data_IF_158024096918
#
_entry.id   IF_158024096918
#
_cell.length_a   1.000
_cell.length_b   1.000
_cell.length_c   1.000
_cell.angle_alpha   90.00
_cell.angle_beta   90.00
_cell.angle_gamma   90.00
#
_symmetry.space_group_name_H-M   'P 1'
#
loop_
_entity.id
_entity.type
_entity.pdbx_description
1 polymer ?
#
# COMPACT_ATOMS: atom_id res chain seq x y z
N UNK A 1 -30.09 0.03 -11.99
CA UNK A 1 -28.91 -0.65 -11.50
C UNK A 1 -27.56 -0.51 -12.49
N UNK A 2 -26.85 0.38 -11.69
CA UNK A 2 -25.31 0.26 -12.61
C UNK A 2 -24.59 -0.77 -12.61
N UNK A 3 -24.07 -1.05 -13.87
CA UNK A 3 -23.38 -2.21 -13.67
C UNK A 3 -21.97 -2.53 -13.24
N UNK A 4 -21.85 -3.61 -12.24
CA UNK A 4 -20.21 -3.73 -11.73
C UNK A 4 -19.48 -3.17 -12.64
N UNK A 5 -18.50 -2.29 -11.98
CA UNK A 5 -17.19 -2.00 -12.47
C UNK A 5 -16.33 -3.46 -12.68
N UNK A 6 -15.48 -3.71 -14.68
CA UNK A 6 -15.16 -5.06 -14.50
C UNK A 6 -13.73 -4.87 -14.04
N UNK A 7 -12.67 -5.44 -13.22
CA UNK A 7 -11.49 -5.33 -12.81
C UNK A 7 -10.58 -6.41 -13.78
N UNK A 8 -9.32 -6.27 -14.27
CA UNK A 8 -8.49 -6.92 -14.10
C UNK A 8 -7.39 -6.29 -13.45
N UNK A 9 -6.37 -7.39 -13.13
CA UNK A 9 -5.38 -7.35 -12.04
C UNK A 9 -3.75 -8.26 -12.67
N UNK A 10 -3.32 -7.00 -12.97
CA UNK A 10 -1.98 -7.63 -13.46
C UNK A 10 -0.53 -7.65 -12.48
N UNK A 11 -0.26 -9.34 -12.22
CA UNK A 11 0.68 -9.28 -11.05
C UNK A 11 -0.34 -10.03 -9.91
N UNK A 12 0.14 -11.35 -9.29
CA UNK A 12 -0.93 -12.15 -8.30
C UNK A 12 0.58 -12.62 -7.54
N UNK A 13 1.50 -11.43 -7.30
CA UNK A 13 2.13 -11.71 -5.87
C UNK A 13 1.05 -11.32 -4.77
N UNK A 14 1.82 -11.00 -4.13
CA UNK A 14 1.72 -10.77 -2.27
C UNK A 14 0.22 -9.81 -2.31
N UNK A 15 0.56 -8.71 -3.07
CA UNK A 15 -0.15 -7.73 -3.17
C UNK A 15 -1.40 -7.76 -3.87
N UNK A 16 -1.00 -8.36 -5.30
CA UNK A 16 -2.39 -8.30 -6.10
C UNK A 16 -2.84 -9.65 -5.92
N UNK A 17 -2.50 -10.67 -5.38
CA UNK A 17 -3.66 -11.62 -4.78
C UNK A 17 -4.54 -10.57 -3.25
N UNK A 18 -3.90 -10.24 -2.82
CA UNK A 18 -4.52 -9.34 -1.50
C UNK A 18 -5.73 -8.43 -2.42
N UNK A 19 -5.45 -8.08 -3.48
CA UNK A 19 -6.42 -6.70 -4.21
C UNK A 19 -7.52 -7.17 -4.49
N UNK A 20 -7.30 -8.91 -5.53
CA UNK A 20 -8.01 -9.77 -5.72
C UNK A 20 -8.68 -10.37 -4.66
N UNK A 21 -8.70 -10.53 -3.66
CA UNK A 21 -9.25 -10.77 -2.43
C UNK A 21 -10.44 -9.51 -1.73
N UNK A 22 -9.99 -8.53 -2.04
CA UNK A 22 -11.19 -7.55 -1.96
C UNK A 22 -11.85 -7.06 -2.69
N UNK A 23 -11.16 -7.19 -4.16
CA UNK A 23 -12.31 -6.61 -5.28
C UNK A 23 -13.13 -8.09 -5.44
N UNK A 24 -12.86 -9.12 -5.29
CA UNK A 24 -13.85 -10.42 -4.75
C UNK A 24 -15.28 -10.46 -4.23
N UNK A 25 -14.89 -9.92 -2.50
CA UNK A 25 -15.00 -10.22 -1.59
C UNK A 25 -15.55 -9.02 -0.67
N UNK A 26 -14.73 -7.94 -1.01
CA UNK A 26 -14.72 -6.95 0.25
C UNK A 26 -15.30 -5.28 -0.63
N UNK A 27 -15.51 -5.49 -1.78
CA UNK A 27 -15.39 -4.05 -2.69
C UNK A 27 -16.92 -4.17 -3.37
N UNK A 28 -17.81 -3.26 -3.10
CA UNK A 28 -18.78 -3.02 -3.93
C UNK A 28 -19.03 -2.25 -5.26
N UNK A 29 -19.82 -2.55 -6.22
CA UNK A 29 -19.88 -2.05 -7.67
C UNK A 29 -18.73 -2.37 -8.30
N UNK A 30 -18.45 -3.67 -7.67
CA UNK A 30 -16.79 -3.87 -9.04
C UNK A 30 -16.77 -5.36 -8.95
N UNK A 31 -16.41 -6.26 -9.62
CA UNK A 31 -16.02 -7.68 -10.15
C UNK A 31 -14.79 -7.62 -10.57
N UNK A 32 -13.70 -9.05 -10.08
CA UNK A 32 -12.74 -9.57 -10.76
C UNK A 32 -13.28 -10.03 -12.14
N UNK A 33 -12.57 -9.68 -13.56
CA UNK A 33 -13.10 -10.51 -14.39
C UNK A 33 -11.79 -11.51 -15.06
N UNK A 34 -10.79 -10.53 -15.03
CA UNK A 34 -9.37 -11.16 -15.28
C UNK A 34 -8.34 -11.04 -14.27
N UNK A 35 -7.16 -11.84 -14.87
CA UNK A 35 -5.85 -11.39 -14.04
C UNK A 35 -4.76 -12.33 -14.96
N UNK A 36 -3.39 -11.44 -14.27
CA UNK A 36 -2.37 -11.73 -15.45
C UNK A 36 -1.41 -11.77 -13.97
N UNK A 37 -0.41 -12.72 -14.82
CA UNK A 37 0.92 -13.54 -13.95
C UNK A 37 1.88 -13.92 -14.77
N UNK A 38 2.96 -13.54 -14.58
CA UNK A 38 4.26 -14.75 -15.63
C UNK A 38 4.38 -16.23 -15.04
N UNK A 39 4.14 -16.29 -13.53
CA UNK A 39 3.52 -17.59 -12.92
C UNK A 39 2.07 -17.93 -13.56
N UNK A 40 1.91 -18.61 -14.76
CA UNK A 40 1.02 -19.01 -14.76
C UNK A 40 -0.49 -19.65 -13.80
N UNK A 41 0.33 -21.17 -12.96
CA UNK A 41 0.03 -21.67 -11.96
C UNK A 41 -0.15 -21.07 -11.01
N UNK A 42 0.77 -19.63 -10.64
CA UNK A 42 -0.08 -18.92 -9.70
C UNK A 42 -1.59 -18.30 -10.10
N UNK A 43 -1.31 -17.52 -11.49
CA UNK A 43 -2.40 -17.10 -11.58
C UNK A 43 -4.41 -18.06 -11.85
N UNK A 44 -3.66 -19.15 -12.28
CA UNK A 44 -4.97 -20.25 -12.55
C UNK A 44 -5.08 -20.44 -11.22
N UNK A 45 -4.31 -20.91 -10.02
CA UNK A 45 -4.45 -21.27 -8.69
C UNK A 45 -5.37 -20.30 -8.10
N UNK A 46 -5.05 -19.06 -8.24
CA UNK A 46 -5.92 -17.65 -7.61
C UNK A 46 -7.36 -17.67 -8.47
N UNK A 47 -7.22 -17.66 -9.55
CA UNK A 47 -8.61 -17.28 -10.56
C UNK A 47 -9.16 -18.68 -9.83
N UNK A 48 -9.12 -19.87 -10.38
CA UNK A 48 -9.88 -20.97 -9.66
C UNK A 48 -10.68 -20.89 -8.18
N UNK A 49 -9.78 -20.55 -6.90
CA UNK A 49 -10.08 -20.09 -5.60
C UNK A 49 -11.01 -18.88 -6.07
N UNK A 50 -11.13 -17.60 -6.28
CA UNK A 50 -12.09 -16.38 -6.57
C UNK A 50 -13.49 -16.91 -7.27
N UNK A 51 -13.43 -17.40 -8.38
CA UNK A 51 -14.52 -17.72 -9.21
C UNK A 51 -15.80 -19.06 -8.31
N UNK A 52 -15.37 -19.04 -6.94
CA UNK A 52 -16.67 -20.03 -6.13
C UNK A 52 -16.48 -21.48 -6.63
N UNK A 53 -15.53 -22.21 -7.72
CA UNK A 53 -15.87 -23.44 -7.92
C UNK A 53 -14.75 -24.31 -7.10
N UNK A 54 -15.88 -25.05 -6.16
CA UNK A 54 -14.93 -26.11 -5.20
C UNK A 54 -14.01 -26.73 -6.08
N UNK A 55 -13.22 -26.47 -5.17
CA UNK A 55 -11.64 -27.66 -5.59
C UNK A 55 -11.89 -28.84 -5.12
N UNK A 56 -11.90 -29.26 -5.79
CA UNK A 56 -12.05 -30.80 -5.77
C UNK A 56 -10.98 -31.27 -4.70
N UNK A 57 -10.87 -31.80 -3.77
CA UNK A 57 -9.72 -32.23 -2.96
C UNK A 57 -9.28 -33.52 -3.55
N UNK A 58 -8.09 -33.25 -3.98
CA UNK A 58 -7.45 -34.58 -4.52
C UNK A 58 -7.36 -35.70 -3.07
N UNK A 59 -7.04 -37.10 -2.94
CA UNK A 59 -6.86 -37.47 -2.35
C UNK A 59 -5.93 -37.68 -1.30
N UNK A 60 -6.03 -37.17 -0.58
CA UNK A 60 -4.80 -36.79 0.92
C UNK A 60 -4.32 -37.92 1.58
N UNK A 61 -3.06 -38.05 1.53
CA UNK A 61 -2.21 -39.06 2.12
C UNK A 61 -2.77 -39.08 3.59
N UNK A 62 -2.81 -40.10 4.37
CA UNK A 62 -3.38 -39.83 5.79
C UNK A 62 -1.68 -39.48 6.73
N UNK A 63 -1.52 -38.64 7.62
CA UNK A 63 -0.69 -38.59 7.96
C UNK A 63 -0.99 -38.27 10.21
N UNK A 64 -0.17 -39.38 10.42
CA UNK A 64 -0.09 -40.10 11.91
C UNK A 64 -0.80 -39.05 13.08
N UNK A 65 -2.02 -39.71 13.77
CA UNK A 65 -1.81 -39.24 14.94
C UNK A 65 -1.23 -39.49 16.45
N UNK A 66 -1.33 -38.03 16.71
CA UNK A 66 -0.71 -37.84 17.99
C UNK A 66 -1.84 -37.26 19.54
N UNK A 67 -2.55 -38.65 20.25
CA UNK A 67 -2.39 -38.34 21.48
C UNK A 67 -3.73 -37.46 22.08
N UNK A 68 -4.84 -37.77 22.56
CA UNK A 68 -5.45 -37.17 23.49
C UNK A 68 -5.35 -37.26 25.07
N UNK A 69 -5.51 -36.28 25.90
CA UNK A 69 -5.33 -36.15 27.35
C UNK A 69 -6.87 -35.27 27.64
N UNK A 70 -7.58 -36.38 28.24
CA UNK A 70 -8.94 -36.11 28.83
C UNK A 70 -8.75 -35.38 29.95
N UNK A 71 -9.91 -34.92 30.47
CA UNK A 71 -10.35 -34.47 31.48
C UNK A 71 -11.82 -33.36 32.10
N UNK A 72 -12.39 -33.64 32.23
CA UNK A 72 -13.56 -33.08 33.34
C UNK A 72 -14.30 -31.68 33.21
N UNK A 73 -15.60 -32.29 32.81
CA UNK A 73 -16.93 -31.68 33.01
C UNK A 73 -17.29 -31.75 34.55
N UNK A 74 -17.66 -30.83 35.38
CA UNK A 74 -19.72 -30.65 34.65
C UNK A 74 -20.19 -29.60 35.13
N UNK A 75 -21.41 -29.01 34.38
CA UNK A 75 -22.59 -28.40 34.30
C UNK A 75 -22.69 -27.36 35.46
N UNK A 76 -23.54 -26.74 34.62
CA UNK A 76 -24.72 -25.38 35.49
C UNK A 76 -24.91 -24.44 34.23
N UNK A 77 -26.56 -24.37 34.40
CA UNK A 77 -27.66 -24.36 33.27
C UNK A 77 -27.91 -23.07 33.47
N UNK A 78 -28.81 -22.17 32.49
CA UNK A 78 -29.88 -21.45 32.13
C UNK A 78 -29.70 -20.01 31.91
N UNK A 79 -30.31 -19.84 30.43
CA UNK A 79 -30.62 -18.40 30.40
C UNK A 79 -30.86 -18.22 28.74
N UNK A 80 -31.99 -18.08 28.24
CA UNK A 80 -32.35 -17.66 26.61
C UNK A 80 -33.05 -17.03 26.76
N UNK A 81 -33.56 -16.41 25.14
CA UNK A 81 -32.65 -16.11 24.01
C UNK A 81 -32.85 -14.60 23.87
N UNK A 82 -32.00 -13.97 22.98
CA UNK A 82 -31.61 -12.63 22.33
C UNK A 82 -31.17 -12.60 21.14
N UNK A 83 -32.53 -12.33 20.08
CA UNK A 83 -32.87 -12.42 18.80
C UNK A 83 -31.16 -12.25 17.54
N UNK A 84 -30.93 -13.22 17.64
CA UNK A 84 -29.65 -12.90 16.54
C UNK A 84 -30.01 -12.64 15.57
N UNK A 85 -29.70 -11.10 14.93
CA UNK A 85 -29.80 -10.64 13.38
C UNK A 85 -28.94 -11.84 12.44
N UNK A 86 -30.01 -12.59 11.41
CA UNK A 86 -29.14 -13.19 10.42
C UNK A 86 -28.26 -12.66 9.66
N UNK A 87 -27.12 -11.62 9.70
CA UNK A 87 -26.24 -10.73 8.74
C UNK A 87 -26.37 -11.93 7.90
N UNK A 88 -26.86 -12.29 6.02
CA UNK A 88 -26.48 -13.01 5.31
C UNK A 88 -24.78 -12.67 5.00
N UNK A 89 -24.09 -13.51 4.78
CA UNK A 89 -23.09 -13.97 3.97
C UNK A 89 -23.14 -13.13 3.07
N UNK A 90 -22.14 -11.92 2.88
CA UNK A 90 -22.14 -11.89 1.05
C UNK A 90 -22.03 -12.77 0.46
N UNK A 91 -23.08 -13.11 -0.64
CA UNK A 91 -23.10 -13.84 -1.36
C UNK A 91 -21.97 -13.44 -2.70
N UNK A 92 -20.91 -14.77 -2.84
CA UNK A 92 -20.34 -14.47 -4.02
C UNK A 92 -20.55 -13.97 -5.21
N UNK A 93 -20.36 -12.80 -5.57
CA UNK A 93 -20.69 -11.89 -6.33
C UNK A 93 -19.93 -12.84 -8.25
N UNK A 94 -19.82 -14.63 -8.07
CA UNK A 94 -18.78 -14.75 -8.51
C UNK A 94 -18.84 -15.11 -10.19
N UNK A 95 -18.57 -14.32 -11.24
CA UNK A 95 -18.62 -14.92 -12.31
C UNK A 95 -16.98 -15.52 -12.31
N UNK A 96 -16.98 -16.24 -13.62
CA UNK A 96 -15.49 -16.74 -14.35
C UNK A 96 -14.62 -16.15 -13.91
N UNK A 97 -13.15 -15.95 -13.31
CA UNK A 97 -12.27 -14.85 -13.61
C UNK A 97 -11.09 -15.66 -14.92
N UNK A 98 -11.04 -14.96 -15.70
CA UNK A 98 -10.06 -15.33 -16.79
C UNK A 98 -8.85 -15.17 -16.39
N UNK A 99 -7.98 -16.19 -16.80
CA UNK A 99 -6.48 -15.74 -16.59
C UNK A 99 -5.48 -15.26 -18.06
N UNK A 100 -5.12 -14.53 -18.09
CA UNK A 100 -4.62 -13.53 -19.54
C UNK A 100 -3.04 -13.83 -19.33
N UNK A 101 -2.61 -14.61 -20.32
CA UNK A 101 -0.62 -14.59 -19.85
C UNK A 101 -0.28 -13.55 -20.36
N UNK A 102 -0.77 -13.03 -21.23
CA UNK A 102 0.20 -10.87 -21.33
C UNK A 102 -0.56 -10.38 -20.62
N UNK A 103 0.15 -9.33 -19.98
CA UNK A 103 -0.50 -8.39 -19.00
C UNK A 103 -1.05 -7.21 -19.87
N UNK A 104 -0.64 -6.94 -21.57
CA UNK A 104 -1.04 -6.31 -21.93
C UNK A 104 -2.31 -6.38 -22.84
N UNK A 105 -2.20 -7.54 -22.87
CA UNK A 105 -3.50 -8.51 -24.00
C UNK A 105 -4.76 -8.02 -22.39
N UNK A 106 -4.32 -8.30 -21.82
CA UNK A 106 -5.08 -8.09 -20.54
C UNK A 106 -5.98 -6.54 -20.40
N UNK A 107 -4.83 -5.45 -20.72
CA UNK A 107 -5.58 -4.12 -20.77
C UNK A 107 -6.07 -3.76 -22.20
N UNK A 108 -5.91 -4.31 -23.42
CA UNK A 108 -6.78 -4.23 -24.41
C UNK A 108 -7.82 -5.20 -24.20
N UNK A 109 -8.49 -6.11 -23.47
CA UNK A 109 -9.62 -6.95 -23.41
C UNK A 109 -10.80 -5.69 -23.19
N UNK A 110 -12.01 -5.95 -23.92
CA UNK A 110 -12.91 -5.04 -24.26
C UNK A 110 -13.93 -5.57 -22.35
N UNK A 111 -13.39 -6.99 -21.99
CA UNK A 111 -14.59 -6.97 -20.73
C UNK A 111 -13.53 -6.76 -19.51
N UNK A 112 -12.64 -5.85 -19.85
CA UNK A 112 -12.03 -5.27 -18.97
C UNK A 112 -12.59 -3.96 -18.62
N UNK A 113 -12.98 -3.17 -17.91
CA UNK A 113 -12.95 -1.95 -17.43
C UNK A 113 -12.03 -0.73 -17.02
N UNK A 114 -11.63 -2.25 -15.93
CA UNK A 114 -10.66 -0.62 -15.46
C UNK A 114 -9.36 -1.79 -14.90
N UNK A 115 -8.01 -1.63 -13.91
CA UNK A 115 -7.11 -1.96 -14.22
C UNK A 115 -6.51 -1.87 -12.82
N UNK A 116 -6.32 -3.28 -11.92
CA UNK A 116 -5.11 -3.11 -10.81
C UNK A 116 -3.33 -3.11 -11.59
N UNK A 117 -2.80 -2.56 -11.11
CA UNK A 117 -1.11 -2.86 -11.34
C UNK A 117 -0.55 -3.37 -10.25
N UNK A 118 -0.39 -4.16 -9.88
CA UNK A 118 0.69 -5.17 -8.33
C UNK A 118 1.86 -5.85 -9.12
N UNK A 119 2.11 -5.88 -10.20
CA UNK A 119 3.34 -6.28 -11.11
C UNK A 119 4.74 -5.80 -10.22
N UNK A 120 5.98 -6.45 -10.54
CA UNK A 120 6.95 -5.43 -9.79
C UNK A 120 7.22 -4.24 -10.84
N UNK A 121 7.52 -2.93 -10.06
CA UNK A 121 7.95 -1.70 -10.21
C UNK A 121 8.45 -1.70 -11.88
N UNK A 122 9.37 -2.55 -12.34
CA UNK A 122 10.57 -2.21 -13.57
C UNK A 122 9.09 -2.64 -14.67
N UNK A 123 7.71 -3.16 -14.60
CA UNK A 123 6.79 -3.29 -15.39
C UNK A 123 5.61 -2.32 -15.88
N UNK A 124 5.89 -1.42 -14.59
CA UNK A 124 4.95 -0.62 -14.44
C UNK A 124 4.73 0.32 -15.29
N UNK A 125 5.94 0.99 -15.69
CA UNK A 125 5.83 2.24 -17.10
C UNK A 125 4.86 0.93 -18.25
N UNK A 126 5.41 0.35 -18.67
CA UNK A 126 4.93 -0.19 -20.19
C UNK A 126 2.96 -0.28 -19.89
N UNK A 127 3.09 -1.01 -18.71
CA UNK A 127 1.47 -1.23 -18.62
C UNK A 127 0.63 0.16 -18.53
N UNK A 128 1.28 1.50 -17.31
CA UNK A 128 0.70 2.96 -17.64
C UNK A 128 0.23 3.07 -18.44
N UNK A 129 1.49 3.15 -19.79
CA UNK A 129 1.13 3.03 -21.02
C UNK A 129 -0.07 2.38 -21.72
N UNK A 130 0.00 1.48 -22.02
CA UNK A 130 -0.88 1.18 -22.61
C UNK A 130 -2.52 1.12 -21.94
N UNK A 131 -2.63 1.05 -20.68
CA UNK A 131 -3.51 1.64 -19.57
C UNK A 131 -3.97 3.03 -20.26
N UNK A 132 -2.98 3.97 -20.20
CA UNK A 132 -3.42 5.58 -20.92
C UNK A 132 -4.32 4.96 -22.31
N UNK A 133 -3.35 4.31 -23.34
CA UNK A 133 -3.84 4.35 -24.90
C UNK A 133 -5.28 3.69 -25.06
N UNK A 134 -5.31 2.87 -23.77
CA UNK A 134 -6.65 2.19 -24.26
C UNK A 134 -7.49 3.18 -22.85
N UNK A 135 -7.16 4.11 -22.86
CA UNK A 135 -8.55 4.51 -22.07
C UNK A 135 -8.69 4.59 -20.78
N UNK A 136 -8.13 3.27 -19.44
CA UNK A 136 -8.96 2.90 -18.89
C UNK A 136 -8.56 3.20 -17.63
N UNK A 137 -9.26 3.40 -16.38
CA UNK A 137 -9.02 3.54 -15.33
C UNK A 137 -7.90 2.52 -14.49
N UNK A 138 -6.58 2.93 -14.20
CA UNK A 138 -5.71 2.33 -13.25
C UNK A 138 -5.69 2.67 -12.00
N UNK A 139 -5.56 2.02 -10.76
CA UNK A 139 -4.99 1.70 -9.26
C UNK A 139 -3.48 1.13 -9.89
N UNK A 140 -2.42 1.80 -9.91
CA UNK A 140 -0.86 1.35 -9.64
C UNK A 140 -0.39 1.33 -8.83
N UNK A 141 0.25 0.06 -7.74
CA UNK A 141 0.91 0.30 -6.96
C UNK A 141 1.98 0.79 -6.98
N UNK A 142 2.97 0.90 -5.96
CA UNK A 142 4.23 1.76 -5.52
C UNK A 142 5.31 1.30 -5.33
N UNK A 143 6.15 1.55 -6.20
CA UNK A 143 6.35 2.66 -7.19
C UNK A 143 5.62 3.40 -8.50
N UNK A 144 5.31 4.32 -8.43
CA UNK A 144 4.58 4.62 -10.14
C UNK A 144 5.75 4.27 -11.40
N UNK A 145 6.96 3.96 -11.28
CA UNK A 145 7.90 3.77 -11.65
C UNK A 145 9.73 3.61 -10.96
N UNK A 146 10.51 2.89 -11.78
CA UNK A 146 11.86 2.98 -10.86
C UNK A 146 12.11 4.14 -11.07
N UNK A 147 11.84 5.16 -11.75
CA UNK A 147 12.92 6.14 -11.64
C UNK A 147 12.16 7.33 -11.80
N UNK A 148 12.22 8.56 -11.60
CA UNK A 148 11.51 9.80 -11.82
C UNK A 148 11.61 9.98 -13.57
N UNK A 149 12.33 10.16 -14.50
CA UNK A 149 12.39 10.07 -15.83
C UNK A 149 11.19 9.46 -16.20
N UNK A 150 11.28 8.07 -15.86
CA UNK A 150 10.30 7.20 -16.45
C UNK A 150 8.73 7.85 -15.62
N UNK A 151 8.90 8.09 -14.50
CA UNK A 151 7.28 8.32 -14.06
C UNK A 151 7.59 10.04 -14.75
N UNK A 152 7.89 10.76 -14.64
CA UNK A 152 7.71 11.74 -15.47
C UNK A 152 6.67 11.37 -16.84
N UNK A 153 7.50 10.79 -17.59
CA UNK A 153 6.74 10.01 -18.74
C UNK A 153 5.24 9.59 -19.02
N UNK A 154 4.75 9.51 -18.02
CA UNK A 154 3.45 8.46 -17.38
C UNK A 154 2.73 10.09 -17.26
N UNK A 155 3.23 10.91 -16.31
CA UNK A 155 2.42 11.92 -15.90
C UNK A 155 2.25 13.05 -17.51
N UNK A 156 3.21 13.15 -17.97
CA UNK A 156 2.91 13.73 -19.64
C UNK A 156 2.45 13.23 -20.12
N UNK A 157 1.94 11.46 -20.16
CA UNK A 157 1.00 11.14 -21.25
C UNK A 157 -0.52 11.39 -20.93
N UNK A 158 -0.30 11.35 -19.52
CA UNK A 158 -1.62 10.96 -18.66
C UNK A 158 -2.21 12.60 -18.85
N UNK A 159 -1.42 13.99 -18.55
CA UNK A 159 -1.77 15.11 -18.94
C UNK A 159 -2.21 15.72 -20.55
N UNK A 160 -1.39 14.73 -21.44
CA UNK A 160 -1.71 15.09 -23.23
C UNK A 160 -3.32 14.57 -23.36
N UNK A 161 -3.56 13.68 -22.19
CA UNK A 161 -5.31 12.72 -22.88
C UNK A 161 -6.40 13.82 -22.15
N UNK A 162 -5.78 14.83 -21.15
CA UNK A 162 -6.85 15.64 -20.32
C UNK A 162 -7.36 15.34 -19.82
N UNK A 163 -7.16 14.37 -19.08
CA UNK A 163 -8.04 13.28 -17.83
C UNK A 163 -7.13 12.44 -16.89
N UNK A 164 -7.82 12.75 -15.77
CA UNK A 164 -6.88 11.63 -14.62
C UNK A 164 -7.33 10.24 -14.98
N UNK A 165 -6.45 9.46 -14.90
CA UNK A 165 -6.98 8.06 -15.00
C UNK A 165 -6.28 7.14 -14.19
N UNK A 166 -4.99 7.62 -13.63
CA UNK A 166 -4.25 7.03 -12.45
C UNK A 166 -4.23 7.31 -11.21
N UNK A 167 -4.56 6.43 -10.14
CA UNK A 167 -4.51 6.28 -9.27
C UNK A 167 -3.27 5.78 -8.57
N UNK A 168 -2.17 6.25 -7.68
CA UNK A 168 -1.05 5.44 -7.27
C UNK A 168 -1.53 4.58 -6.02
N UNK A 169 -1.07 3.40 -5.15
CA UNK A 169 -1.43 2.94 -4.50
C UNK A 169 -0.20 3.27 -3.00
N UNK A 170 -0.63 4.68 -2.58
CA UNK A 170 -0.59 5.05 -1.51
C UNK A 170 -1.34 5.46 -0.27
N UNK A 171 -1.93 3.65 -0.15
CA UNK A 171 -2.73 3.61 1.09
C UNK A 171 -2.48 4.23 2.05
N UNK A 172 -1.62 4.92 2.75
CA UNK A 172 -1.57 5.69 3.84
C UNK A 172 -2.44 6.89 4.12
N UNK A 173 -3.05 7.50 2.81
CA UNK A 173 -3.71 8.61 2.92
C UNK A 173 -5.14 8.39 2.87
N UNK A 174 -5.41 6.72 3.08
CA UNK A 174 -6.85 6.32 3.30
C UNK A 174 -7.01 5.42 4.83
N UNK A 175 -5.51 5.52 5.73
CA UNK A 175 -5.85 4.81 7.09
C UNK A 175 -6.02 6.28 7.58
N UNK A 176 -7.20 5.74 8.02
CA UNK A 176 -8.19 6.64 9.59
C UNK A 176 -7.79 7.29 10.55
N UNK A 177 -6.27 6.74 11.06
CA UNK A 177 -5.75 7.61 12.25
C UNK A 177 -4.89 8.67 11.02
N UNK A 178 -4.23 8.06 9.83
CA UNK A 178 -3.64 8.83 8.96
C UNK A 178 -4.72 10.57 8.21
N UNK A 179 -5.76 10.42 8.17
CA UNK A 179 -7.01 10.74 7.45
C UNK A 179 -7.68 12.08 8.66
N UNK A 180 -7.66 11.22 9.47
CA UNK A 180 -7.54 11.96 10.94
C UNK A 180 -6.94 13.49 11.37
N UNK A 181 -5.78 12.60 11.35
CA UNK A 181 -4.43 13.68 11.39
C UNK A 181 -4.09 14.62 10.28
N UNK A 182 -4.52 14.83 9.05
CA UNK A 182 -4.53 15.46 7.79
C UNK A 182 -5.57 16.22 8.43
N UNK A 183 -6.95 15.89 8.60
CA UNK A 183 -8.35 16.58 8.85
C UNK A 183 -7.57 18.19 9.99
N UNK A 184 -7.08 17.59 11.35
CA UNK A 184 -7.14 17.69 12.26
C UNK A 184 -6.00 19.21 12.22
N UNK A 185 -4.68 19.40 11.28
CA UNK A 185 -3.72 19.60 10.79
C UNK A 185 -4.18 21.14 9.66
N UNK A 186 -5.63 20.46 8.82
CA UNK A 186 -5.74 21.59 7.90
C UNK A 186 -7.06 21.95 8.66
N UNK A 187 -7.37 21.94 9.70
CA UNK A 187 -8.19 22.94 10.37
C UNK A 187 -7.50 23.84 11.20
N UNK A 188 -6.13 24.33 11.12
CA UNK A 188 -5.46 25.46 11.64
C UNK A 188 -5.41 25.18 12.99
N UNK A 189 -6.21 24.13 14.19
CA UNK A 189 -6.06 24.63 15.16
C UNK A 189 -5.02 24.69 16.28
N UNK A 190 -3.99 23.73 15.25
CA UNK A 190 -2.82 23.35 16.01
C UNK A 190 -1.67 24.40 15.33
N UNK A 191 -2.28 25.64 14.53
CA UNK A 191 -1.03 26.29 13.66
C UNK A 191 -0.47 25.56 12.81
N UNK A 192 0.73 26.32 12.20
CA UNK A 192 1.32 25.94 11.43
C UNK A 192 2.24 24.28 11.99
N UNK A 193 2.30 23.39 10.62
CA UNK A 193 3.16 22.71 11.03
C UNK A 193 4.59 22.48 10.96
N UNK A 194 5.35 22.43 11.69
CA UNK A 194 6.72 22.77 11.67
C UNK A 194 7.46 21.32 11.48
N UNK A 195 7.43 20.31 12.12
CA UNK A 195 7.85 19.11 11.99
C UNK A 195 7.06 17.65 11.33
N UNK A 196 7.83 16.65 11.35
CA UNK A 196 7.21 15.57 11.55
C UNK A 196 8.43 14.36 11.75
N UNK A 197 7.97 13.59 13.02
CA UNK A 197 8.64 12.73 13.11
C UNK A 197 8.19 11.32 13.12
N UNK A 198 8.75 10.75 11.98
CA UNK A 198 8.22 9.11 11.47
C UNK A 198 9.08 8.25 11.98
N UNK A 199 8.22 7.16 11.95
CA UNK A 199 9.14 5.65 12.23
C UNK A 199 8.51 4.51 11.27
N UNK A 200 9.29 3.71 10.26
CA UNK A 200 8.92 2.77 9.94
C UNK A 200 9.62 1.50 10.07
N UNK A 201 9.11 0.88 10.54
CA UNK A 201 9.94 -0.62 11.05
C UNK A 201 9.12 -1.77 10.42
N UNK A 202 9.66 -2.91 9.58
CA UNK A 202 9.30 -4.10 9.33
C UNK A 202 9.91 -5.17 9.91
N UNK A 203 9.54 -6.30 10.35
CA UNK A 203 9.58 -7.02 10.93
C UNK A 203 10.75 -8.04 10.42
N UNK A 204 10.56 -7.88 9.14
CA UNK A 204 11.70 -8.96 8.10
C UNK A 204 11.50 -8.13 6.99
N UNK A 205 12.59 -8.34 6.33
CA UNK A 205 12.37 -8.16 4.89
C UNK A 205 13.25 -9.48 4.15
N UNK A 206 13.38 -10.01 2.64
CA UNK A 206 14.04 -11.08 2.07
C UNK A 206 15.52 -10.77 2.09
N UNK A 207 16.23 -11.89 1.74
CA UNK A 207 17.95 -11.43 1.96
C UNK A 207 18.51 -10.77 0.56
N UNK A 208 17.42 -10.33 -0.68
CA UNK A 208 17.52 -9.90 -1.73
C UNK A 208 17.60 -8.32 -1.23
N UNK A 209 16.89 -8.19 -0.28
CA UNK A 209 16.75 -6.31 -0.34
C UNK A 209 18.22 -5.68 -0.31
N UNK A 210 18.02 -4.52 -0.71
CA UNK A 210 19.70 -3.81 -0.67
C UNK A 210 19.20 -2.59 -0.13
N UNK A 211 20.61 -1.54 0.10
CA UNK A 211 20.17 -0.76 0.89
C UNK A 211 19.20 0.69 0.47
N UNK A 212 19.43 0.73 -1.10
CA UNK A 212 18.61 1.27 -1.86
C UNK A 212 16.93 1.27 -2.29
N UNK A 213 16.80 -0.43 -2.18
CA UNK A 213 15.88 -0.63 -2.09
C UNK A 213 14.90 0.10 -0.21
N UNK A 214 15.77 0.19 0.32
CA UNK A 214 15.33 1.00 1.87
C UNK A 214 14.34 2.06 1.20
N UNK A 215 14.77 2.57 0.72
CA UNK A 215 14.21 4.32 0.11
C UNK A 215 13.82 4.22 -1.09
N UNK A 216 13.88 3.27 -1.85
CA UNK A 216 12.52 3.30 -2.90
C UNK A 216 11.48 3.00 -2.52
N UNK A 217 11.01 1.18 -1.53
CA UNK A 217 10.15 0.73 -1.52
C UNK A 217 9.72 0.39 -0.34
N UNK A 218 10.14 1.32 0.84
CA UNK A 218 9.68 1.66 2.19
C UNK A 218 9.70 3.50 2.39
N UNK A 219 10.68 3.62 2.13
CA UNK A 219 10.88 5.15 2.52
C UNK A 219 9.68 6.14 1.65
N UNK A 220 9.62 5.50 0.51
CA UNK A 220 8.79 6.32 -0.34
C UNK A 220 7.41 6.54 -0.07
N UNK A 221 6.82 5.90 1.05
CA UNK A 221 5.79 5.94 1.60
C UNK A 221 5.89 7.12 2.59
N UNK A 222 6.63 7.21 3.32
CA UNK A 222 6.93 8.69 4.26
C UNK A 222 7.29 9.67 3.46
N UNK A 223 7.99 9.89 2.33
CA UNK A 223 7.83 10.74 1.12
C UNK A 223 6.36 11.69 0.50
N UNK A 224 5.71 10.29 0.50
CA UNK A 224 4.23 10.56 0.09
C UNK A 224 3.55 11.39 1.38
N UNK A 225 3.54 10.68 2.32
CA UNK A 225 2.88 11.52 3.77
C UNK A 225 3.60 12.70 3.80
N UNK A 226 4.44 13.11 3.97
CA UNK A 226 5.15 14.46 4.46
C UNK A 226 4.72 15.49 3.22
N UNK A 227 4.52 14.86 2.17
CA UNK A 227 4.51 16.01 0.99
C UNK A 227 2.55 16.29 1.32
N UNK A 228 1.98 15.65 1.53
CA UNK A 228 0.38 15.34 1.92
C UNK A 228 0.30 16.21 3.11
N UNK A 229 0.84 15.35 4.26
CA UNK A 229 0.52 16.50 5.41
C UNK A 229 0.93 18.00 5.56
N UNK A 230 2.15 18.13 5.14
CA UNK A 230 2.74 19.25 5.23
C UNK A 230 2.24 20.34 3.69
N UNK A 231 1.04 19.61 2.72
CA UNK A 231 0.43 20.27 1.51
C UNK A 231 1.90 20.86 0.66
N UNK A 232 3.08 20.66 0.37
CA UNK A 232 4.71 20.64 0.42
C UNK A 232 5.14 20.33 -0.22
N UNK A 233 5.77 20.31 -0.88
CA UNK A 233 7.32 19.83 -1.78
C UNK A 233 8.14 19.56 -0.79
N UNK A 234 8.87 18.44 -1.23
CA UNK A 234 10.21 18.25 -0.71
C UNK A 234 11.38 18.48 -1.38
N UNK A 235 12.37 19.60 -1.07
CA UNK A 235 13.41 20.39 -1.96
C UNK A 235 14.49 19.31 -1.98
N UNK A 236 15.36 18.72 -0.39
CA UNK A 236 16.00 18.52 -0.30
C UNK A 236 16.12 17.15 0.42
N UNK A 237 16.59 16.24 0.53
CA UNK A 237 16.56 14.92 1.32
C UNK A 237 18.12 14.54 2.01
N UNK A 238 18.40 14.11 3.22
CA UNK A 238 19.73 14.06 3.61
C UNK A 238 19.48 12.15 4.33
N UNK A 239 20.07 11.23 3.39
CA UNK A 239 19.85 10.04 4.60
C UNK A 239 21.49 9.59 4.47
N UNK A 240 21.07 9.32 6.04
CA UNK A 240 22.27 8.76 6.97
C UNK A 240 22.20 7.16 6.85
N UNK A 241 22.97 6.76 7.46
CA UNK A 241 23.26 5.03 7.27
C UNK A 241 24.04 5.06 8.76
N UNK A 242 23.75 4.40 10.06
CA UNK A 242 24.69 4.37 11.30
C UNK A 242 25.05 2.94 11.20
N UNK A 243 25.37 2.61 12.17
CA UNK A 243 26.18 1.19 12.20
C UNK A 243 25.23 0.07 11.91
N UNK A 244 25.02 -0.58 10.81
CA UNK A 244 23.94 -2.04 10.59
C UNK A 244 24.21 -2.75 11.24
N UNK A 245 22.40 -3.23 11.72
CA UNK A 245 22.49 -4.09 11.86
C UNK A 245 23.22 -5.42 11.59
N UNK A 246 23.06 -6.22 12.86
CA UNK A 246 24.12 -8.01 12.32
C UNK A 246 23.28 -9.13 11.61
N UNK A 247 21.83 -8.48 11.43
CA UNK A 247 20.81 -8.94 10.86
C UNK A 247 20.58 -9.15 9.52
N UNK A 248 21.22 -8.10 8.66
CA UNK A 248 21.53 -7.91 7.30
C UNK A 248 22.60 -8.97 6.89
N UNK A 249 22.17 -8.82 5.26
CA UNK A 249 23.74 -9.17 4.47
C UNK A 249 24.82 -8.30 4.61
N UNK A 250 25.83 -8.59 4.01
CA UNK A 250 26.64 -8.02 4.12
C UNK A 250 26.90 -6.31 3.57
N UNK A 251 27.01 -5.12 3.51
CA UNK A 251 27.42 -4.32 2.44
C UNK A 251 25.90 -3.90 2.73
N UNK A 252 24.58 -4.45 3.07
CA UNK A 252 23.41 -3.96 3.85
C UNK A 252 23.42 -2.98 4.65
N UNK A 253 22.98 -1.35 5.03
CA UNK A 253 22.78 -0.32 5.07
C UNK A 253 21.28 -0.29 5.83
N UNK A 254 21.38 -0.97 7.23
CA UNK A 254 19.42 -0.88 7.89
C UNK A 254 19.71 -1.07 9.52
N UNK A 255 19.56 0.02 10.34
CA UNK A 255 18.45 1.08 9.68
C UNK A 255 19.17 2.02 9.21
N UNK A 256 18.01 3.27 8.11
CA UNK A 256 18.46 4.54 7.47
C UNK A 256 17.54 5.28 8.43
N UNK A 257 18.18 6.66 8.52
CA UNK A 257 17.72 8.01 8.99
C UNK A 257 17.46 8.82 7.95
N UNK A 258 16.47 9.17 7.41
CA UNK A 258 16.01 10.26 5.91
C UNK A 258 15.65 12.15 6.87
N UNK A 259 16.30 12.47 6.70
CA UNK A 259 15.80 13.91 7.00
C UNK A 259 14.91 14.78 5.91
N UNK A 260 14.03 14.94 5.40
CA UNK A 260 13.01 16.15 4.76
C UNK A 260 13.58 17.49 4.73
N UNK A 261 13.77 18.26 3.90
CA UNK A 261 13.87 19.65 3.73
C UNK A 261 12.55 20.04 3.32
N UNK A 262 11.24 21.00 3.43
CA UNK A 262 10.57 21.35 2.68
C UNK A 262 10.38 22.78 1.68
N UNK A 263 10.08 23.20 0.62
CA UNK A 263 10.04 23.83 0.33
C UNK A 263 9.81 25.41 1.13
N UNK A 264 8.34 24.92 2.32
CA UNK A 264 7.95 26.29 3.18
C UNK A 264 8.72 26.71 4.25
N UNK A 265 10.24 25.70 4.28
CA UNK A 265 11.21 25.46 5.79
C UNK A 265 10.19 24.76 6.33
N UNK A 266 9.37 23.92 6.41
CA UNK A 266 9.27 22.74 7.84
C UNK A 266 10.41 21.63 7.30
N UNK A 267 10.30 20.66 8.18
CA UNK A 267 11.06 19.33 8.18
C UNK A 267 10.62 18.11 8.45
N UNK A 268 10.89 16.99 7.86
CA UNK A 268 10.45 15.70 8.57
C UNK A 268 11.48 15.09 8.78
N UNK A 269 11.79 14.09 9.96
CA UNK A 269 12.72 13.24 10.02
C UNK A 269 12.23 11.54 9.94
N UNK A 270 12.70 10.96 9.49
CA UNK A 270 12.12 9.29 9.45
C UNK A 270 13.11 8.32 9.80
N UNK A 271 12.70 7.42 10.61
CA UNK A 271 13.72 6.24 11.11
C UNK A 271 12.58 4.95 10.10
N UNK A 272 13.74 4.55 9.41
CA UNK A 272 13.50 3.19 8.61
C UNK A 272 14.02 1.75 9.05
N UNK A 273 13.64 1.06 9.20
CA UNK A 273 13.71 -0.28 9.86
C UNK A 273 13.59 -1.23 9.40
N UNK A 274 14.08 -2.35 8.32
CA UNK A 274 13.57 -2.91 7.49
C UNK A 274 13.61 -4.53 8.30
N UNK A 275 14.64 -4.42 8.99
CA UNK A 275 14.81 -5.94 10.25
C UNK A 275 14.74 -6.08 11.22
N UNK A 276 13.55 -5.00 12.33
CA UNK A 276 13.35 -4.74 13.63
C UNK A 276 13.01 -5.81 14.12
N UNK A 277 12.89 -6.91 13.66
CA UNK A 277 12.83 -8.14 14.39
C UNK A 277 11.25 -7.99 15.11
N UNK A 278 10.87 -7.29 16.10
CA UNK A 278 9.50 -6.99 17.23
C UNK A 278 8.53 -7.66 15.92
N UNK A 279 7.80 -6.73 14.39
CA UNK A 279 7.03 -6.73 14.17
C UNK A 279 6.83 -5.51 13.33
N UNK A 280 5.44 -5.27 12.63
CA UNK A 280 5.57 -3.90 11.84
C UNK A 280 5.26 -2.52 12.13
N UNK A 281 5.52 -1.78 12.64
CA UNK A 281 5.47 -0.36 12.92
C UNK A 281 4.96 0.90 12.22
N UNK A 282 4.63 1.37 12.60
CA UNK A 282 4.44 2.46 11.83
C UNK A 282 4.26 3.88 12.46
N UNK A 283 4.73 4.99 12.84
CA UNK A 283 4.10 5.96 13.22
C UNK A 283 4.42 7.54 12.83
N UNK A 284 3.64 8.51 13.40
CA UNK A 284 3.87 9.94 12.81
C UNK A 284 3.51 10.45 14.25
N UNK A 285 4.23 11.59 13.94
CA UNK A 285 4.45 12.90 15.32
C UNK A 285 4.71 13.87 14.30
N UNK A 286 3.00 15.10 14.35
CA UNK A 286 3.25 16.16 13.75
C UNK A 286 3.61 17.27 14.54
N UNK A 287 4.66 18.12 15.29
CA UNK A 287 4.82 19.05 15.73
C UNK A 287 4.18 20.55 15.21
N UNK A 288 3.94 21.46 15.51
CA UNK A 288 2.95 22.17 15.36
C UNK A 288 3.12 23.64 16.51
N UNK A 289 2.79 24.62 15.89
CA UNK A 289 2.95 26.08 16.90
C UNK A 289 2.65 25.88 18.08
N UNK A 290 1.07 25.59 18.23
CA UNK A 290 0.32 25.58 19.64
C UNK A 290 0.40 23.68 20.19
N UNK A 291 1.00 22.94 19.60
CA UNK A 291 0.77 21.61 20.10
C UNK A 291 1.60 20.87 19.14
N UNK A 292 1.07 19.32 19.83
CA UNK A 292 1.76 17.74 18.64
C UNK A 292 0.36 16.66 18.95
N UNK A 293 0.73 16.60 17.82
CA UNK A 293 -0.52 14.88 17.26
C UNK A 293 0.38 13.89 16.63
N UNK A 294 -0.40 12.45 18.02
CA UNK A 294 0.38 11.37 17.52
C UNK A 294 -0.47 10.43 17.03
N UNK A 295 -0.29 9.48 15.75
CA UNK A 295 -0.83 8.49 15.55
C UNK A 295 0.37 7.16 15.56
N UNK A 296 0.18 5.81 15.56
CA UNK A 296 0.05 5.10 15.26
C UNK A 296 1.00 4.09 16.52
N UNK A 297 0.55 4.59 17.22
CA UNK A 297 0.05 4.45 19.05
C UNK A 297 -0.76 3.01 19.15
N UNK A 298 -1.36 3.06 18.34
CA UNK A 298 -2.44 2.06 18.47
C UNK A 298 -1.85 0.58 19.22
N UNK A 299 -2.68 0.38 20.24
CA UNK A 299 -2.66 -1.54 20.90
C UNK A 299 -4.02 -1.43 20.79
N UNK A 300 -4.09 -2.47 20.32
CA UNK A 300 -5.80 -2.98 20.09
C UNK A 300 -6.44 -3.41 21.50
N UNK A 301 -5.87 -4.73 21.82
CA UNK A 301 -5.85 -5.14 23.27
C UNK A 301 -5.17 -4.69 24.15
N UNK A 302 -4.44 -3.95 25.26
CA UNK A 302 -3.41 -4.25 26.61
C UNK A 302 -4.23 -5.18 27.20
N UNK A 303 -3.09 -6.27 27.21
CA UNK A 303 -3.29 -7.14 28.17
C UNK A 303 -2.32 -7.05 30.03
N UNK A 304 -2.84 -7.73 30.75
CA UNK A 304 -1.80 -7.69 31.98
C UNK A 304 -2.16 -8.97 32.53
N UNK A 305 -1.04 -9.67 32.34
CA UNK A 305 -0.81 -11.13 32.64
C UNK A 305 0.64 -11.38 33.22
N UNK A 306 0.74 -12.15 34.38
CA UNK A 306 2.13 -12.54 35.08
C UNK A 306 2.81 -11.28 35.52
N UNK A 307 2.60 -10.16 35.43
CA UNK A 307 3.09 -9.20 36.55
C UNK A 307 3.47 -8.41 35.07
N UNK A 308 3.40 -8.59 33.68
CA UNK A 308 3.36 -7.93 32.49
C UNK A 308 2.26 -7.03 31.73
N UNK A 309 2.56 -5.74 31.27
CA UNK A 309 1.24 -5.22 30.31
C UNK A 309 2.16 -5.27 28.97
N UNK A 310 1.02 -5.65 28.08
CA UNK A 310 1.15 -5.42 26.53
C UNK A 310 0.03 -5.22 25.74
N UNK A 311 0.38 -5.22 24.33
CA UNK A 311 -0.30 -5.22 23.69
C UNK A 311 0.37 -6.08 22.13
N UNK A 312 -0.18 -6.62 20.99
CA UNK A 312 0.10 -7.15 19.81
C UNK A 312 0.50 -6.12 18.97
N UNK A 313 1.51 -6.61 18.45
CA UNK A 313 2.03 -5.63 17.14
C UNK A 313 2.20 -6.30 16.40
N UNK A 314 1.48 -5.80 15.02
CA UNK A 314 1.14 -6.40 13.72
C UNK A 314 2.62 -7.04 13.12
N UNK A 315 2.13 -8.36 12.69
CA UNK A 315 3.45 -8.94 12.41
C UNK A 315 4.02 -8.45 10.75
N UNK A 316 2.88 -7.57 9.76
CA UNK A 316 3.38 -7.02 8.80
C UNK A 316 1.92 -6.03 8.52
N UNK A 317 2.53 -5.42 7.44
CA UNK A 317 1.64 -3.80 6.68
C UNK A 317 0.39 -4.33 6.21
N UNK A 318 0.05 -5.80 5.85
CA UNK A 318 -1.79 -5.94 6.01
C UNK A 318 -2.62 -6.21 6.85
N UNK A 319 -1.81 -6.67 8.39
CA UNK A 319 -2.47 -6.53 9.30
C UNK A 319 -2.63 -5.24 9.68
N UNK A 320 -1.49 -4.05 9.96
CA UNK A 320 -1.88 -2.61 10.46
C UNK A 320 -2.72 -1.80 9.45
N UNK A 321 -2.97 -2.67 8.18
CA UNK A 321 -3.06 -1.38 7.28
C UNK A 321 -4.68 -2.02 6.35
N UNK A 322 -4.72 -3.39 6.64
CA UNK A 322 -5.73 -3.97 5.70
C UNK A 322 -7.17 -2.95 5.81
N UNK A 323 -7.44 -2.04 6.65
CA UNK A 323 -8.83 -1.29 6.26
C UNK A 323 -8.32 0.23 5.31
N UNK A 324 -6.96 0.30 5.52
CA UNK A 324 -6.73 1.53 4.36
C UNK A 324 -6.91 1.37 2.95
N UNK A 325 -6.35 -0.20 2.56
CA UNK A 325 -6.45 -0.64 1.62
C UNK A 325 -7.94 -0.93 1.17
N UNK A 326 -8.79 -1.62 2.10
CA UNK A 326 -10.33 -1.60 1.58
C UNK A 326 -10.74 -0.12 1.32
N UNK A 327 -10.58 0.86 2.35
CA UNK A 327 -10.99 1.97 1.87
C UNK A 327 -10.32 2.42 0.39
N UNK A 328 -8.84 2.15 0.15
CA UNK A 328 -8.71 2.75 -0.87
C UNK A 328 -9.14 2.05 -2.27
N UNK A 329 -8.92 1.23 -1.91
CA UNK A 329 -9.65 0.27 -3.33
C UNK A 329 -11.31 0.73 -3.76
N UNK A 330 -11.99 0.91 -2.69
CA UNK A 330 -13.41 1.19 -2.69
C UNK A 330 -13.67 2.17 -3.20
N UNK A 331 -12.59 3.51 -2.85
CA UNK A 331 -13.10 5.17 -3.37
C UNK A 331 -12.29 5.16 -4.72
N UNK A 332 -11.55 4.46 -5.20
CA UNK A 332 -11.27 4.03 -6.60
C UNK A 332 -11.95 3.62 -7.21
N UNK A 333 -12.79 2.51 -6.99
CA UNK A 333 -13.85 2.11 -7.93
C UNK A 333 -14.77 2.76 -8.22
N UNK A 334 -15.47 3.66 -6.99
CA UNK A 334 -16.32 4.46 -6.52
C UNK A 334 -16.07 5.78 -7.89
N UNK A 335 -14.75 6.30 -7.76
CA UNK A 335 -14.49 7.12 -8.70
C UNK A 335 -14.18 6.53 -9.69
N UNK A 336 -13.09 5.91 -10.17
CA UNK A 336 -13.06 4.90 -11.72
C UNK A 336 -14.72 5.02 -12.55
N UNK A 337 -15.33 4.73 -12.02
CA UNK A 337 -17.20 4.47 -12.24
C UNK A 337 -17.62 5.60 -13.28
N UNK A 338 -16.68 6.52 -13.03
CA UNK A 338 -17.32 8.00 -13.00
C UNK A 338 -16.32 8.51 -13.88
N UNK A 339 -14.94 8.19 -14.26
CA UNK A 339 -13.82 8.34 -15.14
C UNK A 339 -13.25 9.18 -14.41
N UNK A 340 -13.57 9.00 -12.99
CA UNK A 340 -12.01 10.03 -11.90
C UNK A 340 -11.37 9.86 -11.14
N UNK A 341 -10.49 9.85 -10.48
CA UNK A 341 -9.59 9.15 -9.34
C UNK A 341 -9.85 10.16 -7.99
N UNK A 342 -9.57 9.37 -7.14
CA UNK A 342 -10.00 9.44 -5.44
C UNK A 342 -8.88 9.39 -4.46
N UNK A 343 -7.52 9.94 -4.69
CA UNK A 343 -6.46 9.30 -4.50
C UNK A 343 -4.97 10.30 -5.05
N UNK A 344 -4.01 9.90 -4.21
CA UNK A 344 -2.54 9.91 -5.27
C UNK A 344 -2.75 9.62 -6.40
N UNK A 345 -2.44 11.14 -7.25
CA UNK A 345 -2.27 10.78 -8.71
C UNK A 345 -0.92 10.51 -9.23
N UNK A 346 -1.06 10.67 -10.41
CA UNK A 346 0.35 10.13 -10.99
C UNK A 346 1.75 10.88 -10.99
N UNK A 347 0.96 12.23 -10.70
CA UNK A 347 2.30 13.23 -10.31
C UNK A 347 2.82 13.12 -8.80
N UNK A 348 1.97 12.28 -7.48
CA UNK A 348 2.42 12.12 -6.42
C UNK A 348 3.23 11.55 -6.45
N UNK A 349 3.03 10.04 -7.60
CA UNK A 349 4.17 9.37 -8.07
C UNK A 349 5.22 9.29 -8.48
N UNK A 350 5.50 10.54 -9.11
CA UNK A 350 6.51 10.66 -9.87
C UNK A 350 7.62 11.35 -8.90
N UNK A 351 6.62 12.52 -7.77
CA UNK A 351 7.43 13.49 -7.22
C UNK A 351 8.20 12.53 -5.94
N UNK A 352 7.01 11.40 -5.77
CA UNK A 352 7.72 9.83 -4.88
C UNK A 352 9.04 9.29 -5.33
N UNK A 353 8.88 9.59 -6.82
CA UNK A 353 10.17 8.85 -7.39
C UNK A 353 11.41 9.88 -7.52
N UNK A 354 11.09 11.54 -7.70
CA UNK A 354 12.16 12.30 -7.62
C UNK A 354 12.72 12.13 -6.62
N UNK A 355 12.41 12.29 -5.16
CA UNK A 355 12.77 12.57 -3.91
C UNK A 355 13.30 10.60 -3.47
N UNK A 356 12.88 9.63 -4.04
CA UNK A 356 13.50 8.75 -3.38
C UNK A 356 14.79 8.78 -4.32
N UNK A 357 15.20 9.50 -5.44
CA UNK A 357 15.84 8.97 -6.65
C UNK A 357 17.13 10.14 -5.74
N UNK A 358 17.11 11.13 -5.34
CA UNK A 358 18.13 11.92 -4.77
C UNK A 358 18.12 11.64 -3.14
N UNK A 359 17.27 10.65 -2.70
CA UNK A 359 17.61 9.73 -1.39
C UNK A 359 18.78 8.98 -1.61
N UNK A 360 18.63 7.96 -2.73
CA UNK A 360 19.85 7.08 -2.78
C UNK A 360 21.39 7.53 -3.17
N UNK A 361 20.66 9.10 -3.68
CA UNK A 361 22.53 9.08 -4.45
C UNK A 361 22.71 10.21 -3.00
N UNK A 362 21.93 10.76 -2.00
CA UNK A 362 22.43 10.97 -0.36
C UNK A 362 22.80 9.92 0.10
N UNK A 363 22.10 8.36 0.02
CA UNK A 363 23.19 7.62 0.40
C UNK A 363 24.35 6.98 0.32
N UNK A 364 24.78 7.30 -0.92
CA UNK A 364 25.70 6.46 -1.70
C UNK A 364 26.96 8.04 -1.70
N UNK A 365 26.32 9.33 -1.63
CA UNK A 365 27.16 10.38 -1.36
C UNK A 365 27.59 10.54 -0.22
N UNK A 366 26.69 10.18 1.19
CA UNK A 366 26.72 10.97 2.66
C UNK A 366 26.92 12.22 3.04
N UNK A 367 25.72 12.64 1.72
CA UNK A 367 25.89 14.35 1.88
C UNK A 367 24.43 14.19 1.63
N UNK A 368 23.86 16.09 2.01
CA UNK A 368 22.52 16.28 1.48
C UNK A 368 22.43 16.53 -0.66
N UNK A 369 21.48 16.02 -0.65
CA UNK A 369 21.05 16.33 -2.13
C UNK A 369 19.72 16.96 -2.67
N UNK A 370 19.65 17.68 -3.59
CA UNK A 370 18.75 18.49 -3.75
C UNK A 370 17.78 18.08 -4.60
N UNK A 371 16.60 17.82 -4.30
CA UNK A 371 15.50 17.05 -5.54
C UNK A 371 15.35 17.63 -6.52
N UNK A 372 15.72 17.09 -7.92
CA UNK A 372 15.20 17.67 -9.06
C UNK A 372 13.98 16.76 -9.36
N UNK A 373 13.32 18.04 -9.38
CA UNK A 373 11.88 17.72 -9.95
C UNK A 373 10.97 19.01 -11.24
N UNK A 374 10.74 18.72 -11.89
CA UNK A 374 10.31 19.52 -12.89
C UNK A 374 9.19 20.22 -12.08
N UNK A 375 8.86 22.12 -12.54
CA UNK A 375 7.69 22.45 -11.56
C UNK A 375 6.32 21.59 -12.10
N UNK A 376 5.64 21.39 -11.30
CA UNK A 376 4.11 21.27 -11.44
C UNK A 376 3.44 21.83 -12.53
N UNK A 377 3.45 23.25 -12.83
CA UNK A 377 2.61 24.35 -13.52
C UNK A 377 3.71 23.92 -15.06
N UNK A 378 4.71 23.68 -15.26
CA UNK A 378 5.15 23.32 -16.37
C UNK A 378 4.35 22.57 -16.99
N UNK A 379 4.19 20.84 -16.40
CA UNK A 379 3.69 20.10 -16.73
C UNK A 379 2.34 20.03 -16.98
N UNK A 380 1.61 20.19 -15.92
CA UNK A 380 0.10 20.29 -15.88
C UNK A 380 -0.56 21.42 -15.81
N UNK A 381 0.31 22.98 -16.66
CA UNK A 381 -0.22 23.83 -16.47
C UNK A 381 -1.16 24.98 -15.54
#
# INVERSE_FOLDING_TARGET
>A
MTQDLRIGIIGVGAMGADHAERVAHRTSGARLVAVSDPDTARAESLAAALSGTPVSAGPGTPGSAGSAHAGGSPAGTSGTPGAAGTSAAPGTRGGEVRVIGDPLALVGDAEVDAVIIASPGFAHGEQLMACLEYGKPVLCEKPLTMDAESSLRVVEAEHKLGRALIQVGFMRRFDPEYARLKQLLDSGELGRTLLLHNVHRNKTVPETFRSEMIVRDSLVHEVDVARWLFDDEITRITVHAPKPTSLVAEGVLDPQLAVFEMAGGAMADVEVFVNFQVGYEVRCEAVAEKGSATIGLGVDVLTKQAGHWGGAVPDDFRVRFGLAYDIEVQRWVDAAAKGEIDGPSAWDGYAAAAVCTAGVRSLQEGRPVEVEMVARNEVLG
#
